data_IF_895241806426
#
_entry.id   IF_895241806426
#
_cell.length_a   1.000
_cell.length_b   1.000
_cell.length_c   1.000
_cell.angle_alpha   90.00
_cell.angle_beta   90.00
_cell.angle_gamma   90.00
#
_symmetry.space_group_name_H-M   'P 1'
#
loop_
_entity.id
_entity.type
_entity.pdbx_description
1 polymer ?
#
# COMPACT_ATOMS: atom_id res chain seq x y z
N UNK A 1 13.25 -8.61 14.10
CA UNK A 1 14.11 -7.80 12.93
C UNK A 1 14.33 -8.28 11.65
N UNK A 2 15.06 -8.97 11.06
CA UNK A 2 15.70 -9.69 10.24
C UNK A 2 14.36 -8.94 8.70
N UNK A 3 13.25 -9.83 8.62
CA UNK A 3 12.06 -9.19 7.93
C UNK A 3 12.11 -7.60 7.17
N UNK A 4 12.14 -6.76 8.50
CA UNK A 4 12.38 -4.86 8.19
C UNK A 4 12.94 -5.02 7.89
N UNK A 5 14.63 -5.59 7.89
CA UNK A 5 16.03 -5.39 7.22
C UNK A 5 15.80 -5.82 5.62
N UNK A 6 15.42 -7.09 5.15
CA UNK A 6 14.89 -7.77 4.27
C UNK A 6 14.20 -6.50 3.47
N UNK A 7 13.11 -5.96 4.14
CA UNK A 7 11.81 -5.21 3.13
C UNK A 7 12.61 -3.78 3.13
N UNK A 8 13.34 -3.16 4.08
CA UNK A 8 14.10 -1.93 3.70
C UNK A 8 14.86 -1.83 2.39
N UNK A 9 15.65 -2.95 2.25
CA UNK A 9 16.91 -3.36 1.59
C UNK A 9 16.23 -3.56 -0.34
N UNK A 10 15.04 -4.30 -0.45
CA UNK A 10 14.26 -4.60 -1.31
C UNK A 10 13.13 -3.55 -1.85
N UNK A 11 13.30 -2.52 -1.23
CA UNK A 11 12.05 -1.61 -1.50
C UNK A 11 12.98 -0.07 -2.15
N UNK A 12 12.17 -0.39 -3.89
CA UNK A 12 12.37 0.91 -4.32
C UNK A 12 11.92 2.23 -4.50
N UNK A 13 10.80 2.47 -4.01
CA UNK A 13 10.52 3.49 -3.17
C UNK A 13 10.61 4.22 -2.14
N UNK A 14 11.52 5.22 -2.36
CA UNK A 14 12.26 6.29 -1.88
C UNK A 14 11.44 6.90 0.02
N UNK A 15 9.80 7.15 -0.36
CA UNK A 15 9.16 7.77 0.80
C UNK A 15 8.89 6.34 1.91
N UNK A 16 8.51 5.10 0.91
CA UNK A 16 8.40 3.52 1.92
C UNK A 16 9.50 3.52 2.48
N UNK A 17 10.41 3.13 1.87
CA UNK A 17 11.94 2.94 2.35
C UNK A 17 12.52 4.19 3.37
N UNK A 18 12.39 5.45 3.50
CA UNK A 18 12.56 6.22 4.68
C UNK A 18 11.66 5.78 5.84
N UNK A 19 10.07 5.50 5.17
CA UNK A 19 9.31 4.76 6.86
C UNK A 19 9.64 3.61 7.33
N UNK A 20 9.96 2.88 6.72
CA UNK A 20 10.52 1.07 7.03
C UNK A 20 11.84 1.23 7.52
N UNK A 21 12.94 2.46 7.55
CA UNK A 21 14.14 2.51 8.02
C UNK A 21 13.77 3.19 9.53
N UNK A 22 12.98 4.11 9.46
CA UNK A 22 12.30 4.65 10.87
C UNK A 22 11.79 3.86 11.38
N UNK A 23 11.06 2.90 11.00
CA UNK A 23 10.22 1.71 11.97
C UNK A 23 10.87 0.74 12.76
N UNK A 24 12.13 0.25 11.65
CA UNK A 24 13.25 -0.40 12.12
C UNK A 24 14.12 0.24 13.19
N UNK A 25 14.34 1.48 13.51
CA UNK A 25 15.07 1.65 14.58
C UNK A 25 13.99 2.09 15.67
N UNK A 26 12.96 2.25 15.42
CA UNK A 26 11.92 2.42 16.53
C UNK A 26 11.35 1.41 17.31
N UNK A 27 11.63 0.64 16.38
CA UNK A 27 11.33 -0.92 17.39
C UNK A 27 11.90 -1.51 17.50
N UNK A 28 13.34 -0.99 17.12
CA UNK A 28 14.79 -1.53 17.80
C UNK A 28 15.52 -0.64 19.20
N UNK A 29 14.31 0.65 19.28
CA UNK A 29 14.45 1.15 20.37
C UNK A 29 13.32 1.23 21.77
N UNK A 30 12.78 -0.24 21.34
CA UNK A 30 11.99 -0.49 21.91
C UNK A 30 10.19 -0.32 22.14
N UNK A 31 9.85 0.60 20.84
CA UNK A 31 8.88 1.32 20.57
C UNK A 31 7.61 -0.13 20.03
N UNK A 32 6.64 0.12 19.58
CA UNK A 32 5.77 -0.70 19.53
C UNK A 32 5.70 -1.00 18.00
N UNK A 33 5.16 -2.09 17.16
CA UNK A 33 5.50 -1.91 15.72
C UNK A 33 4.41 -1.05 14.93
N UNK A 34 3.00 -0.51 15.60
CA UNK A 34 1.87 0.08 15.78
C UNK A 34 2.19 1.50 15.83
N UNK A 35 2.66 1.47 17.03
CA UNK A 35 3.00 2.75 17.18
C UNK A 35 3.97 3.82 16.24
N UNK A 36 5.28 2.59 15.29
CA UNK A 36 6.08 3.26 14.65
C UNK A 36 5.61 3.85 13.52
N UNK A 37 4.86 2.98 13.12
CA UNK A 37 4.33 2.53 11.66
C UNK A 37 3.17 4.26 11.81
N UNK A 38 2.30 4.13 13.30
CA UNK A 38 1.26 5.45 13.43
C UNK A 38 2.06 6.75 13.18
N UNK A 39 3.41 7.16 13.41
CA UNK A 39 4.27 8.05 12.70
C UNK A 39 4.44 8.49 11.44
N UNK A 40 4.01 7.51 10.62
CA UNK A 40 4.30 7.33 9.06
C UNK A 40 3.03 7.26 8.71
N UNK A 41 1.96 8.21 9.35
CA UNK A 41 0.35 7.82 8.50
C UNK A 41 0.48 8.01 7.40
N UNK A 42 0.95 8.66 6.43
CA UNK A 42 0.51 9.52 5.36
C UNK A 42 1.17 8.22 4.40
N UNK A 43 2.23 7.12 4.50
CA UNK A 43 2.55 5.83 3.99
C UNK A 43 1.52 4.54 4.37
N UNK A 44 1.02 4.57 5.42
CA UNK A 44 0.42 3.50 5.77
C UNK A 44 -0.78 3.66 6.03
N UNK A 45 -1.71 2.87 5.73
CA UNK A 45 -3.32 2.81 5.54
C UNK A 45 -3.78 2.82 7.59
N UNK A 46 -4.72 3.76 7.95
CA UNK A 46 -5.00 3.59 9.10
C UNK A 46 -5.54 2.04 9.09
N UNK A 47 -6.11 1.34 8.55
CA UNK A 47 -6.20 -0.25 8.48
C UNK A 47 -5.60 -1.09 8.88
N UNK A 48 -4.30 -0.79 7.86
CA UNK A 48 -3.31 -1.90 8.60
C UNK A 48 -2.79 -1.48 9.93
N UNK A 49 -2.85 0.07 10.32
CA UNK A 49 -2.01 -0.04 11.59
C UNK A 49 -3.05 -0.22 12.78
N UNK A 50 -4.43 -0.22 12.43
CA UNK A 50 -5.00 -0.44 13.53
C UNK A 50 -5.71 -2.03 13.50
N UNK A 51 -5.15 -2.53 12.94
CA UNK A 51 -5.36 -4.31 12.63
C UNK A 51 -3.87 -4.92 13.34
N UNK A 52 -2.60 -4.29 13.08
CA UNK A 52 -1.33 -4.50 13.72
C UNK A 52 -1.50 -4.12 14.73
N UNK A 53 -2.06 -2.83 15.74
CA UNK A 53 -2.15 -2.75 17.16
C UNK A 53 -3.16 -3.75 17.62
N UNK A 54 -4.28 -4.66 16.86
CA UNK A 54 -4.85 -5.86 17.64
C UNK A 54 -3.98 -7.28 17.81
N UNK A 55 -3.10 -7.10 16.49
CA UNK A 55 -2.42 -8.22 16.27
C UNK A 55 -1.16 -8.10 17.35
N UNK A 56 -0.75 -7.26 17.73
CA UNK A 56 0.73 -6.89 18.90
C UNK A 56 -0.36 -7.22 19.98
N UNK A 57 -1.49 -6.67 20.68
CA UNK A 57 -1.82 -6.77 21.76
C UNK A 57 -2.32 -8.24 22.07
N UNK A 58 -2.90 -9.11 21.48
CA UNK A 58 -3.39 -9.93 21.08
C UNK A 58 -2.20 -11.63 21.08
N UNK A 59 -1.22 -10.75 20.71
CA UNK A 59 0.29 -11.67 20.13
C UNK A 59 0.00 -12.52 18.80
N UNK A 60 -0.70 -11.79 18.29
CA UNK A 60 -1.11 -12.87 17.12
C UNK A 60 -0.49 -12.23 15.59
N UNK A 61 0.29 -11.37 15.76
CA UNK A 61 0.98 -10.32 14.26
C UNK A 61 1.27 -11.08 13.26
N UNK A 62 1.39 -12.23 12.99
CA UNK A 62 1.64 -13.62 12.01
C UNK A 62 0.59 -13.55 11.57
N UNK A 63 -0.83 -13.57 11.94
CA UNK A 63 -1.86 -14.04 11.34
C UNK A 63 -2.88 -12.65 10.80
N UNK A 64 -2.59 -11.64 11.57
CA UNK A 64 -2.55 -10.85 10.89
C UNK A 64 -2.26 -10.22 10.03
N UNK A 65 -0.77 -10.04 10.13
CA UNK A 65 -0.17 -9.82 8.97
C UNK A 65 -0.44 -10.32 7.24
N UNK A 66 -0.31 -12.02 7.89
CA UNK A 66 -1.18 -12.71 7.15
C UNK A 66 -2.63 -12.17 6.24
N UNK A 67 -3.46 -11.53 6.92
CA UNK A 67 -4.99 -11.32 6.68
C UNK A 67 -4.66 -9.80 5.98
N UNK A 68 -4.28 -9.06 6.48
CA UNK A 68 -3.73 -7.78 5.43
C UNK A 68 -3.03 -7.62 4.46
N UNK A 69 -1.91 -9.00 4.23
CA UNK A 69 -1.28 -9.18 2.89
C UNK A 69 -2.37 -9.93 2.06
N UNK A 70 -3.60 -10.69 2.43
CA UNK A 70 -4.44 -11.22 1.56
C UNK A 70 -5.31 -10.24 1.40
N UNK A 71 -5.73 -9.32 2.29
CA UNK A 71 -6.78 -8.21 1.91
C UNK A 71 -6.11 -7.04 0.87
N UNK A 72 -5.19 -6.90 1.04
CA UNK A 72 -4.34 -5.31 0.00
C UNK A 72 -4.21 -6.28 -1.26
N UNK A 73 -3.81 -7.57 -1.40
CA UNK A 73 -3.37 -8.12 -2.76
C UNK A 73 -5.44 -8.65 -3.37
N UNK A 74 -5.99 -8.66 -2.22
CA UNK A 74 -7.73 -8.81 -3.09
C UNK A 74 -7.71 -7.68 -3.69
N UNK A 75 -7.68 -6.40 -3.20
CA UNK A 75 -8.18 -5.01 -2.96
C UNK A 75 -7.52 -4.32 -4.59
N UNK A 76 -5.52 -4.73 -4.40
CA UNK A 76 -4.65 -4.02 -5.66
C UNK A 76 -5.15 -5.03 -7.16
N UNK A 77 -6.06 -6.93 -7.13
CA UNK A 77 -6.26 -7.28 -7.89
C UNK A 77 -7.38 -6.56 -8.51
N UNK A 78 -8.70 -6.16 -7.64
CA UNK A 78 -9.71 -5.60 -8.18
C UNK A 78 -9.58 -4.37 -8.80
N UNK A 79 -8.30 -3.53 -7.98
CA UNK A 79 -8.09 -1.86 -8.79
C UNK A 79 -7.52 -2.22 -10.32
N UNK A 80 -6.72 -3.42 -9.90
CA UNK A 80 -6.14 -3.90 -11.74
C UNK A 80 -6.97 -4.25 -12.48
N UNK A 81 -7.44 -5.00 -12.01
CA UNK A 81 -9.12 -5.37 -13.26
C UNK A 81 -10.43 -4.59 -13.79
N UNK A 82 -9.78 -3.15 -13.18
CA UNK A 82 -10.81 -1.91 -12.84
C UNK A 82 -9.96 -1.23 -13.93
N UNK A 83 -9.01 -1.03 -13.41
CA UNK A 83 -8.64 0.15 -14.42
C UNK A 83 -8.03 -0.67 -15.85
N UNK A 84 -7.76 -1.98 -15.87
CA UNK A 84 -7.74 -2.94 -17.30
C UNK A 84 -9.18 -2.90 -18.10
N UNK A 85 -10.15 -2.96 -17.91
CA UNK A 85 -11.41 -2.33 -18.24
C UNK A 85 -11.61 -1.11 -18.81
N UNK A 86 -11.44 -0.33 -17.96
CA UNK A 86 -11.30 1.16 -18.27
C UNK A 86 -10.20 1.60 -19.71
N UNK A 87 -9.50 1.31 -19.51
CA UNK A 87 -8.37 1.16 -20.70
C UNK A 87 -8.76 1.17 -21.94
N UNK A 88 -9.42 -0.01 -22.54
CA UNK A 88 -10.04 0.65 -23.96
C UNK A 88 -11.03 1.43 -24.02
N UNK A 89 -12.05 2.04 -23.18
CA UNK A 89 -13.29 2.79 -23.26
C UNK A 89 -12.66 3.99 -23.24
N UNK A 90 -11.47 4.11 -22.46
CA UNK A 90 -11.08 5.62 -22.46
C UNK A 90 -10.07 5.96 -23.25
N UNK A 91 -9.40 5.12 -24.31
CA UNK A 91 -8.51 5.59 -25.46
C UNK A 91 -9.85 5.78 -26.39
N UNK A 92 -10.62 4.59 -26.72
CA UNK A 92 -12.07 4.91 -27.90
C UNK A 92 -12.60 6.08 -27.34
N UNK A 93 -13.04 6.78 -26.15
CA UNK A 93 -13.91 7.93 -25.87
C UNK A 93 -12.77 9.18 -26.12
N UNK A 94 -11.38 9.11 -26.54
CA UNK A 94 -10.52 10.02 -26.52
C UNK A 94 -10.32 10.14 -28.10
N UNK A 95 -10.12 9.18 -28.49
CA UNK A 95 -10.65 9.51 -30.66
C UNK A 95 -11.42 9.67 -30.82
N UNK A 96 -12.93 9.26 -30.17
CA UNK A 96 -14.00 9.75 -30.71
C UNK A 96 -13.90 11.63 -30.38
N UNK A 97 -13.59 11.86 -29.29
CA UNK A 97 -13.58 13.27 -29.09
C UNK A 97 -12.85 14.07 -29.91
N UNK A 98 -12.50 13.59 -30.73
CA UNK A 98 -10.88 14.23 -30.94
C UNK A 98 -11.62 13.88 -32.72
N UNK A 99 -12.39 13.10 -33.29
CA UNK A 99 -12.66 13.06 -34.34
C UNK A 99 -13.66 14.01 -34.47
N UNK A 100 -14.94 13.74 -33.78
CA UNK A 100 -15.90 14.55 -33.52
C UNK A 100 -15.95 16.49 -33.80
N UNK A 101 -14.36 16.47 -32.71
CA UNK A 101 -14.12 18.16 -32.60
C UNK A 101 -13.51 18.84 -33.73
N UNK A 102 -12.85 17.87 -34.68
CA UNK A 102 -12.04 18.08 -36.32
C UNK A 102 -13.53 17.93 -37.13
N UNK A 103 -14.44 17.44 -36.96
CA UNK A 103 -15.82 17.60 -37.94
C UNK A 103 -16.24 18.12 -37.68
N UNK A 104 -16.71 19.01 -36.74
CA UNK A 104 -17.33 20.39 -36.41
C UNK A 104 -16.61 21.86 -36.38
N UNK A 105 -15.06 21.51 -36.28
CA UNK A 105 -14.33 22.73 -36.80
C UNK A 105 -14.43 23.08 -38.17
#
# INVERSE_FOLDING_TARGET
MTCLDILKSQTENKNLKSSLNQCYEDVQRGMSFSESLKKNNDVFPSLLISMIEVGEVSGNLDIIMNRMATYYEKENKIYTKVKGAMTYPIILSIVSAVVVTFLLA
#
